data_IF_542742335441
#
_entry.id   IF_542742335441
#
_cell.length_a   1.000
_cell.length_b   1.000
_cell.length_c   1.000
_cell.angle_alpha   90.00
_cell.angle_beta   90.00
_cell.angle_gamma   90.00
#
_symmetry.space_group_name_H-M   'P 1'
#
loop_
_entity.id
_entity.type
_entity.pdbx_description
1 polymer ?
#
# COMPACT_ATOMS: atom_id res chain seq x y z
N UNK A 1 23.71 -3.29 7.45
CA UNK A 1 25.26 -3.71 7.36
C UNK A 1 26.30 -2.91 6.47
N UNK A 2 27.73 -2.90 6.56
CA UNK A 2 29.02 -1.95 6.31
C UNK A 2 29.16 -2.18 4.68
N UNK A 3 29.94 -1.29 3.84
CA UNK A 3 30.31 -1.76 2.66
C UNK A 3 31.42 -2.59 2.25
N UNK A 4 31.91 -3.17 3.36
CA UNK A 4 33.37 -3.95 3.68
C UNK A 4 31.90 -5.59 3.76
N UNK A 5 31.10 -5.64 4.39
CA UNK A 5 30.56 -6.93 4.80
C UNK A 5 29.82 -7.24 2.98
N UNK A 6 29.32 -6.18 2.72
CA UNK A 6 28.31 -6.14 0.87
C UNK A 6 29.33 -6.63 0.47
N UNK A 7 30.61 -6.20 0.34
CA UNK A 7 31.84 -6.39 -0.78
C UNK A 7 31.94 -8.01 -0.53
N UNK A 8 31.88 -8.42 0.94
CA UNK A 8 32.45 -9.75 1.33
C UNK A 8 31.42 -10.83 0.63
N UNK A 9 29.93 -10.87 0.66
CA UNK A 9 28.73 -11.20 -0.02
C UNK A 9 29.13 -11.47 -1.04
N UNK A 10 29.13 -10.33 -2.32
CA UNK A 10 29.70 -10.32 -3.65
C UNK A 10 30.82 -11.07 -4.59
N UNK A 11 32.05 -10.61 -3.31
CA UNK A 11 33.01 -11.75 -3.82
C UNK A 11 32.73 -13.28 -3.73
N UNK A 12 31.77 -13.94 -3.00
CA UNK A 12 31.88 -15.06 -2.86
C UNK A 12 30.47 -15.67 -4.15
N UNK A 13 29.80 -14.64 -4.86
CA UNK A 13 29.24 -15.08 -5.93
C UNK A 13 30.16 -16.27 -6.64
N UNK A 14 29.37 -17.46 -7.67
CA UNK A 14 30.03 -18.62 -8.29
C UNK A 14 31.18 -17.67 -9.38
N UNK A 15 32.10 -17.80 -9.56
CA UNK A 15 32.72 -17.50 -10.97
C UNK A 15 31.77 -17.63 -12.06
N UNK A 16 31.31 -16.34 -12.70
CA UNK A 16 30.75 -16.15 -14.04
C UNK A 16 29.37 -15.89 -13.69
N UNK A 17 29.34 -15.41 -12.79
CA UNK A 17 27.66 -15.05 -12.50
C UNK A 17 27.58 -13.94 -11.83
N UNK A 18 26.90 -12.90 -13.01
CA UNK A 18 26.77 -11.52 -12.52
C UNK A 18 25.38 -11.43 -12.81
N UNK A 19 25.07 -11.10 -11.59
CA UNK A 19 23.24 -11.19 -11.04
C UNK A 19 23.02 -9.52 -11.03
N UNK A 20 22.21 -8.76 -11.22
CA UNK A 20 21.95 -7.45 -11.10
C UNK A 20 21.36 -7.53 -9.34
N UNK A 21 21.73 -6.22 -9.10
CA UNK A 21 21.56 -5.72 -7.49
C UNK A 21 20.38 -5.26 -7.37
N UNK A 22 19.56 -6.13 -6.87
CA UNK A 22 18.24 -5.54 -6.41
C UNK A 22 17.66 -5.28 -4.65
N UNK A 23 16.80 -4.79 -4.90
CA UNK A 23 15.99 -4.09 -3.29
C UNK A 23 14.65 -4.94 -3.70
N UNK A 24 13.36 -4.73 -2.71
CA UNK A 24 12.53 -5.12 -2.65
C UNK A 24 11.96 -6.89 -2.40
N UNK A 25 10.72 -6.86 -2.81
CA UNK A 25 10.65 -8.35 -3.16
C UNK A 25 10.88 -9.40 -4.09
N UNK A 26 11.02 -10.53 -3.74
CA UNK A 26 11.68 -11.00 -4.90
C UNK A 26 10.34 -11.08 -5.91
N UNK A 27 9.29 -10.71 -5.75
CA UNK A 27 8.15 -10.69 -6.89
C UNK A 27 8.46 -9.60 -7.61
N UNK A 28 9.10 -8.69 -6.75
CA UNK A 28 8.53 -6.99 -7.67
C UNK A 28 10.17 -6.17 -7.23
N UNK A 29 11.15 -6.63 -7.56
CA UNK A 29 12.77 -6.49 -7.42
C UNK A 29 12.62 -4.90 -8.08
N UNK A 30 13.08 -4.28 -7.53
CA UNK A 30 13.89 -2.76 -7.89
C UNK A 30 15.48 -3.00 -8.31
N UNK A 31 15.73 -2.17 -9.64
CA UNK A 31 17.36 -2.73 -9.91
C UNK A 31 17.93 -1.71 -9.66
N UNK A 32 19.08 -1.97 -9.13
CA UNK A 32 20.81 -0.71 -8.87
C UNK A 32 20.43 0.43 -9.88
N UNK A 33 19.99 0.94 -10.50
CA UNK A 33 20.33 1.95 -11.96
C UNK A 33 21.57 2.79 -11.54
N UNK A 34 22.04 3.13 -10.38
CA UNK A 34 23.16 4.39 -9.90
C UNK A 34 23.48 4.00 -8.59
N UNK A 35 24.75 4.51 -8.33
CA UNK A 35 25.58 4.68 -7.26
C UNK A 35 25.99 5.91 -6.95
N UNK A 36 26.50 6.54 -5.82
CA UNK A 36 27.06 7.79 -5.40
C UNK A 36 27.78 7.38 -4.07
N UNK A 37 29.26 7.54 -3.71
CA UNK A 37 29.79 8.06 -2.37
C UNK A 37 29.89 9.16 -2.12
N UNK A 38 29.02 9.47 -1.00
CA UNK A 38 29.57 10.83 -0.63
C UNK A 38 29.77 10.93 0.96
N UNK A 39 31.00 11.15 1.10
CA UNK A 39 31.77 10.93 2.43
C UNK A 39 31.77 9.93 2.99
N UNK A 40 30.87 9.37 3.60
CA UNK A 40 30.94 8.20 4.79
C UNK A 40 29.59 7.91 4.28
N UNK A 41 28.83 7.83 3.24
CA UNK A 41 27.87 7.34 2.77
C UNK A 41 27.83 6.80 1.16
N UNK A 42 27.30 5.30 1.21
CA UNK A 42 27.00 5.03 -0.24
C UNK A 42 25.55 5.42 0.13
N UNK A 43 25.24 6.05 -1.46
CA UNK A 43 23.99 6.08 -1.77
C UNK A 43 23.55 5.11 -2.72
N UNK A 44 22.75 4.28 -3.20
CA UNK A 44 22.19 3.82 -3.91
C UNK A 44 20.97 4.07 -4.41
N UNK A 45 20.74 4.11 -5.79
CA UNK A 45 19.31 4.47 -6.42
C UNK A 45 18.68 3.69 -7.30
N UNK A 46 17.97 3.30 -6.94
CA UNK A 46 16.89 1.80 -7.70
C UNK A 46 16.18 2.80 -8.87
N UNK A 47 16.28 2.19 -9.39
CA UNK A 47 14.55 2.55 -10.84
C UNK A 47 13.37 2.20 -9.86
N UNK A 48 12.46 3.27 -9.87
CA UNK A 48 10.77 2.98 -9.33
C UNK A 48 10.82 2.27 -10.82
N UNK A 49 10.78 1.28 -10.79
CA UNK A 49 9.54 0.21 -11.98
C UNK A 49 8.42 0.05 -11.67
N UNK A 50 7.58 1.05 -12.23
CA UNK A 50 5.99 0.49 -11.91
C UNK A 50 6.22 -0.02 -13.67
N UNK A 51 5.84 -1.44 -13.45
CA UNK A 51 5.21 -2.60 -14.32
C UNK A 51 4.05 -2.39 -13.72
N UNK A 52 3.21 -1.69 -14.64
CA UNK A 52 1.65 -1.38 -14.40
C UNK A 52 0.78 -2.82 -14.36
N UNK A 53 1.62 -4.24 -14.65
CA UNK A 53 0.60 -5.16 -15.57
C UNK A 53 1.20 -6.61 -14.60
N UNK A 54 1.67 -6.39 -13.40
CA UNK A 54 2.18 -8.05 -12.53
C UNK A 54 1.41 -7.96 -11.63
N UNK A 55 0.82 -6.86 -10.80
CA UNK A 55 0.26 -7.00 -9.43
C UNK A 55 -1.15 -7.28 -9.21
N UNK A 56 -1.72 -7.97 -10.32
CA UNK A 56 -3.34 -7.51 -10.10
C UNK A 56 -4.05 -8.97 -9.68
N UNK A 57 -3.93 -10.12 -9.06
CA UNK A 57 -4.54 -11.16 -8.75
C UNK A 57 -5.43 -11.00 -7.25
N UNK A 58 -4.01 -11.50 -6.30
CA UNK A 58 -4.08 -11.21 -4.90
C UNK A 58 -4.00 -9.93 -4.43
N UNK A 59 -3.54 -8.87 -4.73
CA UNK A 59 -3.54 -7.37 -4.17
C UNK A 59 -4.83 -6.71 -4.30
N UNK A 60 -5.17 -7.02 -6.01
CA UNK A 60 -6.78 -6.28 -6.22
C UNK A 60 -7.45 -6.79 -5.83
N UNK A 61 -7.94 -8.37 -5.56
CA UNK A 61 -8.83 -8.87 -4.60
C UNK A 61 -9.17 -7.54 -3.33
N UNK A 62 -8.17 -6.95 -2.27
CA UNK A 62 -8.59 -6.79 -1.21
C UNK A 62 -8.96 -5.30 -2.15
N UNK A 63 -8.09 -4.64 -3.02
CA UNK A 63 -8.32 -3.48 -2.95
C UNK A 63 -10.25 -3.01 -3.66
N UNK A 64 -10.28 -4.08 -4.70
CA UNK A 64 -11.89 -4.53 -5.02
C UNK A 64 -12.62 -4.66 -3.74
N UNK A 65 -12.38 -5.10 -2.62
CA UNK A 65 -13.05 -5.61 -1.54
C UNK A 65 -13.10 -4.63 -0.37
N UNK A 66 -12.17 -3.58 -0.40
CA UNK A 66 -12.13 -2.45 0.19
C UNK A 66 -13.08 -1.35 -0.55
N UNK A 67 -13.36 -1.23 -2.00
CA UNK A 67 -14.19 -0.20 -2.36
C UNK A 67 -15.54 -0.34 -2.01
N UNK A 68 -15.77 -1.99 -2.65
CA UNK A 68 -17.29 -2.86 -2.23
C UNK A 68 -17.53 -2.52 -0.69
N UNK A 69 -16.81 -2.43 0.62
CA UNK A 69 -17.23 -2.39 1.62
C UNK A 69 -17.30 -0.89 1.56
N UNK A 70 -16.60 -0.07 1.72
CA UNK A 70 -17.30 1.69 1.76
C UNK A 70 -18.66 2.05 0.48
N UNK A 71 -18.35 1.17 -0.55
CA UNK A 71 -19.90 1.70 -1.40
C UNK A 71 -20.48 1.22 -0.54
N UNK A 72 -20.93 0.16 -0.14
CA UNK A 72 -21.98 -0.32 0.55
C UNK A 72 -22.52 0.39 1.85
N UNK A 73 -21.71 1.10 2.95
CA UNK A 73 -21.62 2.05 3.82
C UNK A 73 -22.22 3.20 3.23
N UNK A 74 -21.88 3.62 2.10
CA UNK A 74 -22.52 4.97 1.72
C UNK A 74 -23.56 4.79 1.15
N UNK A 75 -24.00 4.03 0.15
CA UNK A 75 -25.69 3.19 0.23
C UNK A 75 -26.12 3.43 1.05
N UNK A 76 -25.94 2.16 2.29
CA UNK A 76 -26.55 2.14 3.30
C UNK A 76 -26.95 3.38 4.03
N UNK A 77 -26.37 4.47 4.72
CA UNK A 77 -26.18 5.42 4.64
C UNK A 77 -27.42 6.13 4.19
N UNK A 78 -27.38 6.39 2.54
CA UNK A 78 -27.88 6.94 1.35
C UNK A 78 -29.48 6.47 1.84
N UNK A 79 -29.61 5.35 2.09
CA UNK A 79 -30.74 4.22 1.90
C UNK A 79 -31.58 4.53 3.37
N UNK A 80 -31.40 5.00 4.61
CA UNK A 80 -31.62 5.29 5.78
C UNK A 80 -32.92 6.17 5.56
N UNK A 81 -34.20 5.69 5.58
CA UNK A 81 -35.40 7.13 5.23
C UNK A 81 -35.25 7.62 6.29
N UNK A 82 -34.85 7.35 7.44
CA UNK A 82 -35.36 8.26 8.41
C UNK A 82 -34.38 9.00 9.40
N UNK A 83 -33.20 9.26 8.50
CA UNK A 83 -31.94 10.15 8.27
C UNK A 83 -32.31 11.63 7.45
N UNK A 84 -32.55 12.46 8.23
CA UNK A 84 -32.86 13.99 7.23
C UNK A 84 -31.68 14.41 6.28
N UNK A 85 -31.39 14.85 5.61
CA UNK A 85 -30.43 15.45 4.28
C UNK A 85 -29.10 15.89 5.87
N UNK A 86 -29.37 16.63 6.42
CA UNK A 86 -28.37 17.52 6.83
C UNK A 86 -27.79 16.25 8.21
N UNK A 87 -28.24 15.57 8.33
CA UNK A 87 -27.58 14.17 9.10
C UNK A 87 -26.58 13.65 8.49
N UNK A 88 -27.81 13.08 7.56
CA UNK A 88 -27.20 12.18 6.35
C UNK A 88 -25.23 13.09 5.58
N UNK A 89 -25.44 14.56 5.72
CA UNK A 89 -24.23 15.20 4.85
C UNK A 89 -23.02 15.07 6.18
N UNK A 90 -23.47 15.44 7.60
CA UNK A 90 -22.49 15.48 8.66
C UNK A 90 -21.92 14.21 8.45
N UNK A 91 -22.43 12.68 8.23
CA UNK A 91 -21.91 11.50 8.59
C UNK A 91 -21.18 11.79 7.54
N UNK A 92 -21.42 12.12 6.32
CA UNK A 92 -20.43 11.73 5.08
C UNK A 92 -19.08 12.74 5.17
N UNK A 93 -19.41 13.85 6.14
CA UNK A 93 -18.27 14.92 6.00
C UNK A 93 -17.03 14.09 7.13
N UNK A 94 -17.64 13.51 7.76
CA UNK A 94 -16.67 13.28 9.11
C UNK A 94 -16.36 12.04 8.81
N UNK A 95 -16.90 11.05 7.99
CA UNK A 95 -16.31 10.05 7.20
C UNK A 95 -15.04 10.31 6.05
N UNK A 96 -14.65 11.41 5.25
CA UNK A 96 -14.21 11.70 4.38
C UNK A 96 -13.03 12.86 5.35
N UNK A 97 -12.98 13.12 6.32
CA UNK A 97 -12.13 13.56 7.20
C UNK A 97 -11.33 12.72 7.84
N UNK A 98 -12.13 11.66 7.96
CA UNK A 98 -11.69 10.26 8.72
C UNK A 98 -10.44 8.98 8.05
N UNK A 99 -11.06 9.58 6.84
CA UNK A 99 -10.44 9.14 5.32
C UNK A 99 -9.09 9.49 5.31
N UNK A 100 -9.43 11.00 5.04
CA UNK A 100 -8.33 12.03 4.82
C UNK A 100 -7.02 11.40 5.46
N UNK A 101 -6.98 11.39 6.48
CA UNK A 101 -6.06 10.99 7.83
C UNK A 101 -5.47 9.75 7.98
N UNK A 102 -6.03 8.46 7.02
CA UNK A 102 -5.72 7.60 7.14
C UNK A 102 -5.48 6.76 6.08
N UNK A 103 -4.80 5.73 6.06
CA UNK A 103 -4.94 4.53 5.22
C UNK A 103 -5.89 3.76 5.38
N UNK A 104 -6.13 3.19 3.82
CA UNK A 104 -7.59 2.85 3.15
C UNK A 104 -7.60 1.65 4.66
N UNK A 105 -6.99 0.49 4.80
CA UNK A 105 -7.02 -0.57 5.86
C UNK A 105 -7.46 0.00 7.23
N UNK A 106 -6.94 1.21 7.50
CA UNK A 106 -6.89 1.42 8.82
C UNK A 106 -8.47 2.43 9.47
N UNK A 107 -8.51 2.83 7.81
CA UNK A 107 -10.26 3.53 7.65
C UNK A 107 -11.62 2.49 7.45
N UNK A 108 -11.03 1.40 7.43
CA UNK A 108 -12.11 -0.11 6.73
C UNK A 108 -12.85 -0.28 8.31
N UNK A 109 -10.96 -1.03 8.93
CA UNK A 109 -11.42 -1.05 10.55
C UNK A 109 -12.34 -0.58 11.26
N UNK A 110 -12.40 0.71 10.98
CA UNK A 110 -12.85 1.56 11.64
C UNK A 110 -14.30 1.85 11.21
N UNK A 111 -14.66 1.77 10.00
CA UNK A 111 -16.10 1.77 9.40
C UNK A 111 -16.57 0.47 9.58
N UNK A 112 -16.18 -0.69 10.00
CA UNK A 112 -16.76 -2.31 10.19
C UNK A 112 -17.53 -2.37 10.85
N UNK A 113 -17.78 -1.39 12.43
CA UNK A 113 -18.43 -1.36 13.15
C UNK A 113 -20.20 -0.55 13.10
N UNK A 114 -19.76 0.18 12.34
CA UNK A 114 -21.37 0.50 11.25
C UNK A 114 -21.86 -0.36 10.54
N UNK A 115 -20.72 -1.56 10.08
CA UNK A 115 -21.67 -1.95 8.81
C UNK A 115 -22.44 -3.81 9.64
N UNK A 116 -21.76 -3.83 10.89
CA UNK A 116 -22.64 -5.01 11.88
C UNK A 116 -23.73 -4.65 12.60
N UNK A 117 -23.86 -3.20 12.74
CA UNK A 117 -24.68 -2.76 13.87
C UNK A 117 -26.05 -3.10 13.45
N UNK A 118 -26.43 -3.10 12.36
CA UNK A 118 -27.90 -3.93 11.96
C UNK A 118 -28.42 -5.59 12.36
N UNK A 119 -27.73 -6.07 13.44
CA UNK A 119 -28.40 -7.10 13.62
C UNK A 119 -28.95 -7.59 14.95
N UNK A 120 -29.63 -6.59 15.18
CA UNK A 120 -30.94 -6.15 16.38
C UNK A 120 -31.94 -5.99 16.44
#
# INVERSE_FOLDING_TARGET
MKASELKALLDALPQGFDPDVVMGEDWLPERLINTHLDSDFLFLEFDNAPEEDQGDEEGRGFVEHEIEMIRSQIETLLSEENKGIKTKAETLLTLLIMAHERTSSEFIELIEPFAEDEQF
#
